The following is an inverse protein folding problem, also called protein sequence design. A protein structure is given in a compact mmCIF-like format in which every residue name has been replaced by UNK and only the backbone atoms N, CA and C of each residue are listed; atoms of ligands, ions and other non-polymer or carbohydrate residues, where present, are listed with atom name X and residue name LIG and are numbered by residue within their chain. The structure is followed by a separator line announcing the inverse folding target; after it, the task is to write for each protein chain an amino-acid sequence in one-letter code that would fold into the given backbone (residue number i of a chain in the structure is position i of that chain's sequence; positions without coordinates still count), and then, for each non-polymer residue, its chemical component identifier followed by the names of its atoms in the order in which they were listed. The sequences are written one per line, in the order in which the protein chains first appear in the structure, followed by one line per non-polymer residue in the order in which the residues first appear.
data_IF_272173730472
#
_entry.id   IF_272173730472
#
_cell.length_a   1.000
_cell.length_b   1.000
_cell.length_c   1.000
_cell.angle_alpha   90.00
_cell.angle_beta   90.00
_cell.angle_gamma   90.00
#
_symmetry.space_group_name_H-M   'P 1'
#
loop_
_entity.id
_entity.type
_entity.pdbx_description
1 polymer ?
#
# COMPACT_ATOMS: atom_id res chain seq x y z
N UNK A 1 -26.06 45.45 -28.32
CA UNK A 1 -25.64 44.28 -29.37
C UNK A 1 -24.47 44.09 -28.05
N UNK A 2 -23.94 42.88 -28.32
CA UNK A 2 -23.42 41.92 -26.98
C UNK A 2 -22.28 42.27 -26.47
N UNK A 3 -22.52 42.55 -25.81
CA UNK A 3 -21.06 42.80 -24.60
C UNK A 3 -19.75 41.56 -25.25
N UNK A 4 -18.36 42.12 -25.51
CA UNK A 4 -17.49 40.78 -25.35
C UNK A 4 -16.91 40.93 -23.81
N UNK A 5 -17.33 39.49 -23.72
CA UNK A 5 -17.01 39.17 -22.51
C UNK A 5 -15.38 38.71 -22.09
N UNK A 6 -14.57 39.34 -21.09
CA UNK A 6 -13.54 39.26 -20.80
C UNK A 6 -13.27 37.86 -19.91
N UNK A 7 -11.91 37.43 -20.72
CA UNK A 7 -11.30 36.54 -20.55
C UNK A 7 -11.03 36.31 -18.92
N UNK A 8 -11.28 34.94 -18.52
CA UNK A 8 -11.66 34.41 -17.71
C UNK A 8 -11.26 32.82 -16.90
N UNK A 9 -9.88 32.38 -17.84
CA UNK A 9 -9.50 31.35 -18.04
C UNK A 9 -9.14 30.96 -16.36
N UNK A 10 -9.57 30.91 -15.56
CA UNK A 10 -9.19 29.82 -14.78
C UNK A 10 -8.31 28.74 -14.64
N UNK A 11 -7.45 29.34 -14.11
CA UNK A 11 -6.08 28.15 -14.45
C UNK A 11 -6.70 26.85 -13.11
N UNK A 12 -6.72 25.93 -14.02
CA UNK A 12 -7.53 24.64 -13.74
C UNK A 12 -6.33 24.53 -12.02
N UNK A 13 -6.33 24.05 -11.16
CA UNK A 13 -6.16 23.62 -10.19
C UNK A 13 -5.69 22.70 -10.45
N UNK A 14 -4.08 22.58 -10.42
CA UNK A 14 -3.74 20.96 -11.18
C UNK A 14 -4.17 20.18 -10.54
N UNK A 15 -3.94 19.20 -10.86
CA UNK A 15 -5.24 17.76 -10.77
C UNK A 15 -4.08 16.59 -9.65
N UNK A 16 -4.31 16.72 -8.53
CA UNK A 16 -3.56 15.93 -7.12
C UNK A 16 -3.00 14.52 -8.24
N UNK A 17 -2.73 14.39 -9.52
CA UNK A 17 -2.54 13.23 -10.11
C UNK A 17 -0.90 13.50 -10.46
N UNK A 18 -1.48 14.92 -11.29
CA UNK A 18 -0.15 16.33 -12.19
C UNK A 18 0.57 16.36 -10.84
N UNK A 19 0.11 16.70 -9.56
CA UNK A 19 1.27 16.89 -8.10
C UNK A 19 2.07 15.53 -7.95
N UNK A 20 1.21 14.30 -7.88
CA UNK A 20 1.66 13.27 -7.48
C UNK A 20 3.35 12.70 -8.60
N UNK A 21 2.45 13.06 -9.97
CA UNK A 21 3.83 12.92 -11.13
C UNK A 21 4.54 13.69 -11.15
N UNK A 22 4.91 15.17 -10.94
CA UNK A 22 5.68 16.09 -11.50
C UNK A 22 6.45 17.09 -10.36
N UNK A 23 5.35 17.25 -9.09
CA UNK A 23 5.87 17.89 -7.76
C UNK A 23 6.95 17.75 -7.21
N UNK A 24 7.99 18.17 -6.40
CA UNK A 24 8.90 18.04 -5.65
C UNK A 24 8.16 17.62 -4.41
N UNK A 25 9.01 16.58 -3.60
CA UNK A 25 8.08 15.93 -2.49
C UNK A 25 7.87 17.11 -1.04
N UNK A 26 8.49 18.06 -1.33
CA UNK A 26 8.16 18.82 -0.41
C UNK A 26 7.47 19.80 -0.68
N UNK A 27 7.33 20.68 -1.77
CA UNK A 27 6.22 21.42 -2.04
C UNK A 27 4.69 20.83 -2.02
N UNK A 28 4.77 19.21 -2.92
CA UNK A 28 3.90 18.00 -2.45
C UNK A 28 3.09 18.12 -1.09
N UNK A 29 3.84 18.56 -0.09
CA UNK A 29 3.98 18.12 1.06
C UNK A 29 2.67 19.63 1.39
N UNK A 30 3.62 20.34 1.01
CA UNK A 30 3.13 21.98 1.26
C UNK A 30 1.41 21.82 1.03
N UNK A 31 1.29 21.33 -0.11
CA UNK A 31 -0.30 21.46 -1.05
C UNK A 31 -1.01 20.59 -0.35
N UNK A 32 -0.42 19.33 0.38
CA UNK A 32 -0.98 18.50 0.95
C UNK A 32 -1.63 19.36 2.41
N UNK A 33 -0.69 19.46 3.58
CA UNK A 33 -0.97 20.49 4.53
C UNK A 33 -2.04 21.50 4.35
N UNK A 34 -2.37 22.12 3.24
CA UNK A 34 -3.29 23.23 2.62
C UNK A 34 -4.76 22.67 3.13
N UNK A 35 -5.06 21.02 3.40
CA UNK A 35 -6.39 20.59 3.27
C UNK A 35 -6.65 20.71 4.88
N UNK A 36 -7.43 21.82 5.04
CA UNK A 36 -8.01 22.50 6.18
C UNK A 36 -8.91 21.20 6.75
N UNK A 37 -9.79 20.74 6.40
CA UNK A 37 -10.79 19.31 6.40
C UNK A 37 -10.38 18.10 6.42
N UNK A 38 -9.23 17.42 6.81
CA UNK A 38 -9.23 15.86 6.28
C UNK A 38 -9.60 14.84 6.77
N UNK A 39 -10.62 15.44 8.02
CA UNK A 39 -11.66 14.44 8.51
C UNK A 39 -13.16 15.08 8.86
N UNK A 40 -13.74 14.86 8.47
CA UNK A 40 -15.05 15.72 8.74
C UNK A 40 -16.37 14.51 9.36
N UNK A 41 -16.97 14.95 10.31
CA UNK A 41 -18.28 13.73 11.62
C UNK A 41 -18.96 13.62 9.86
N UNK A 42 -19.49 12.02 10.37
CA UNK A 42 -20.26 11.23 9.70
C UNK A 42 -21.80 11.65 10.21
N UNK A 43 -22.23 11.98 8.89
CA UNK A 43 -23.64 12.37 9.20
C UNK A 43 -24.62 11.38 9.89
N UNK A 44 -24.12 10.20 10.05
CA UNK A 44 -25.10 8.95 10.82
C UNK A 44 -24.74 9.10 12.24
N UNK A 45 -23.38 9.66 12.34
CA UNK A 45 -22.62 9.77 14.08
C UNK A 45 -21.88 10.67 14.10
N UNK A 46 -22.09 11.88 14.63
CA UNK A 46 -21.73 13.27 14.65
C UNK A 46 -19.95 12.73 15.56
N UNK A 47 -19.93 11.51 16.40
CA UNK A 47 -18.58 10.72 16.97
C UNK A 47 -17.67 10.17 16.42
N UNK A 48 -18.35 9.78 14.99
CA UNK A 48 -17.27 9.15 13.61
C UNK A 48 -16.93 9.54 12.90
N UNK A 49 -15.53 10.21 12.76
CA UNK A 49 -15.04 10.96 11.62
C UNK A 49 -14.50 9.80 10.83
N UNK A 50 -15.01 10.60 9.20
CA UNK A 50 -14.80 10.29 8.24
C UNK A 50 -13.76 10.53 7.44
N UNK A 51 -12.96 10.54 5.88
CA UNK A 51 -11.93 11.24 5.26
C UNK A 51 -13.03 12.45 4.57
N UNK A 52 -12.57 13.69 4.63
CA UNK A 52 -12.88 14.55 4.02
C UNK A 52 -12.96 14.68 2.50
N UNK A 53 -13.74 15.10 1.84
CA UNK A 53 -13.50 15.32 0.61
C UNK A 53 -11.90 15.55 -0.40
N UNK A 54 -11.78 16.34 0.24
CA UNK A 54 -10.18 16.55 -0.42
C UNK A 54 -9.49 15.87 -0.36
N UNK A 55 -9.05 15.12 1.11
CA UNK A 55 -8.35 14.69 1.58
C UNK A 55 -8.70 13.05 0.81
N UNK A 56 -9.57 12.69 0.15
CA UNK A 56 -10.02 11.46 -0.58
C UNK A 56 -10.06 11.96 -1.58
N UNK A 57 -10.03 12.65 -2.60
CA UNK A 57 -9.51 13.25 -3.56
C UNK A 57 -8.20 13.27 -3.72
N UNK A 58 -7.34 13.68 -3.09
CA UNK A 58 -5.82 13.46 -3.34
C UNK A 58 -5.05 12.24 -3.14
N UNK A 59 -5.71 11.32 -2.03
CA UNK A 59 -5.46 9.76 -1.88
C UNK A 59 -5.86 9.24 -2.75
N UNK A 60 -6.78 8.97 -3.75
CA UNK A 60 -7.50 8.54 -4.30
C UNK A 60 -6.61 8.54 -5.96
N UNK A 61 -5.90 10.39 -6.22
CA UNK A 61 -5.36 10.21 -6.86
C UNK A 61 -3.53 9.67 -7.51
N UNK A 62 -3.29 9.81 -5.86
CA UNK A 62 -2.57 8.69 -5.67
C UNK A 62 -2.07 7.31 -5.59
N UNK A 63 -3.73 6.82 -5.48
CA UNK A 63 -3.67 5.75 -5.93
C UNK A 63 -3.60 5.44 -7.38
N UNK A 64 -5.14 5.93 -7.71
CA UNK A 64 -4.57 5.46 -9.46
C UNK A 64 -3.30 5.96 -10.04
N UNK A 65 -2.41 6.78 -9.65
CA UNK A 65 -1.10 7.39 -10.40
C UNK A 65 -0.41 6.28 -10.38
N UNK A 66 -0.31 5.51 -8.85
CA UNK A 66 0.26 3.98 -8.90
C UNK A 66 -0.09 2.65 -9.19
N UNK A 67 -1.63 2.87 -9.24
CA UNK A 67 -2.20 1.81 -9.88
C UNK A 67 -2.74 1.75 -11.25
N UNK A 68 -2.09 2.74 -12.04
CA UNK A 68 -1.85 3.31 -13.76
C UNK A 68 -0.82 2.77 -14.52
N UNK A 69 -1.29 2.61 -15.82
CA UNK A 69 -0.82 1.70 -16.70
C UNK A 69 0.34 2.69 -17.45
N UNK A 70 0.40 4.03 -16.82
CA UNK A 70 1.89 4.65 -17.43
C UNK A 70 3.00 4.12 -16.00
N UNK A 71 4.22 3.74 -17.01
CA UNK A 71 5.91 3.72 -16.40
C UNK A 71 5.84 4.72 -15.22
N UNK A 72 6.19 4.23 -14.13
CA UNK A 72 6.36 5.39 -12.90
C UNK A 72 7.57 5.11 -12.68
N UNK A 73 9.13 6.32 -12.57
CA UNK A 73 10.33 6.40 -12.67
C UNK A 73 10.72 5.80 -10.48
N UNK A 74 11.12 4.56 -10.47
CA UNK A 74 11.27 4.09 -9.19
C UNK A 74 12.16 5.07 -8.28
N UNK A 75 12.41 6.05 -8.96
CA UNK A 75 13.14 6.73 -7.76
C UNK A 75 11.83 7.91 -7.49
N UNK A 76 10.70 8.30 -8.11
CA UNK A 76 9.84 8.75 -7.72
C UNK A 76 8.75 8.27 -7.05
N UNK A 77 8.97 7.30 -6.96
CA UNK A 77 8.13 5.96 -5.95
C UNK A 77 8.52 6.36 -4.90
N UNK A 78 9.74 5.71 -4.84
CA UNK A 78 10.78 5.87 -3.93
C UNK A 78 10.54 7.34 -2.70
N UNK A 79 10.38 8.30 -3.42
CA UNK A 79 10.41 9.42 -3.12
C UNK A 79 9.56 9.98 -2.13
N UNK A 80 8.50 9.18 -2.93
CA UNK A 80 7.00 9.24 -2.80
C UNK A 80 6.74 8.65 -1.25
N UNK A 81 7.02 7.54 -1.20
CA UNK A 81 6.94 6.51 -0.39
C UNK A 81 7.67 7.02 1.06
N UNK A 82 9.30 7.48 1.15
CA UNK A 82 10.19 8.19 2.02
C UNK A 82 10.12 9.59 2.46
N UNK A 83 9.01 9.78 1.85
CA UNK A 83 9.09 11.84 2.46
C UNK A 83 7.95 12.01 2.61
N UNK A 84 6.79 11.33 1.85
CA UNK A 84 5.62 11.44 2.01
C UNK A 84 4.44 10.66 2.46
N UNK A 85 4.88 9.50 2.59
CA UNK A 85 4.02 8.68 2.94
C UNK A 85 4.82 7.65 4.56
N UNK A 86 5.87 8.40 4.68
CA UNK A 86 6.08 9.04 6.26
C UNK A 86 5.28 8.96 6.73
N UNK A 87 4.75 9.78 6.68
CA UNK A 87 3.28 10.00 7.91
C UNK A 87 2.60 9.65 7.76
N UNK A 88 1.85 9.16 9.08
CA UNK A 88 1.66 7.63 9.13
C UNK A 88 -0.18 8.07 8.88
N UNK A 89 -0.69 9.35 9.12
CA UNK A 89 -2.34 9.68 8.25
C UNK A 89 -2.28 8.81 6.84
N UNK A 90 -1.29 9.37 6.12
CA UNK A 90 -0.97 9.94 4.69
C UNK A 90 -1.15 8.01 4.39
N UNK A 91 -0.01 7.50 5.21
CA UNK A 91 0.52 5.82 5.33
C UNK A 91 -0.67 5.05 5.02
N UNK A 92 -1.43 4.95 6.69
CA UNK A 92 -2.88 4.54 6.63
C UNK A 92 -3.76 4.16 5.37
N UNK A 93 -4.24 5.63 5.19
CA UNK A 93 -5.27 5.97 4.26
C UNK A 93 -4.87 5.46 2.87
N UNK A 94 -3.84 5.67 2.57
CA UNK A 94 -2.79 4.64 1.25
C UNK A 94 -3.25 3.49 1.09
N UNK A 95 -2.93 2.70 2.67
CA UNK A 95 -2.72 1.29 2.34
C UNK A 95 -4.48 1.10 2.17
N UNK A 96 -5.42 1.77 2.92
CA UNK A 96 -6.45 1.57 2.80
C UNK A 96 -7.61 1.30 1.71
N UNK A 97 -6.66 2.41 0.78
CA UNK A 97 -7.20 2.61 -1.01
C UNK A 97 -6.71 1.83 -1.50
N UNK A 98 -5.34 1.14 -1.39
CA UNK A 98 -4.71 0.63 -2.36
C UNK A 98 -5.44 -1.02 -2.44
N UNK A 99 -5.25 -1.88 -1.14
CA UNK A 99 -5.74 -2.84 -1.45
C UNK A 99 -6.81 -3.22 -2.67
N UNK A 100 -8.02 -2.36 -2.54
CA UNK A 100 -9.56 -2.96 -3.29
C UNK A 100 -9.01 -2.50 -4.76
N UNK A 101 -7.87 -1.35 -4.70
CA UNK A 101 -7.53 -1.00 -6.34
C UNK A 101 -6.64 -1.84 -6.95
N UNK A 102 -5.39 -2.64 -6.46
CA UNK A 102 -4.81 -4.09 -6.87
C UNK A 102 -5.71 -4.85 -7.27
N UNK A 103 -7.09 -5.27 -7.18
CA UNK A 103 -8.02 -6.00 -7.71
C UNK A 103 -8.39 -6.12 -9.05
N UNK A 104 -8.29 -4.56 -9.33
CA UNK A 104 -8.76 -4.38 -10.73
C UNK A 104 -7.78 -3.96 -12.03
N UNK A 105 -6.31 -4.39 -11.28
CA UNK A 105 -5.33 -4.06 -12.29
C UNK A 105 -5.09 -5.64 -12.93
N UNK A 106 -4.96 -5.62 -14.50
CA UNK A 106 -4.40 -6.40 -15.09
C UNK A 106 -3.39 -6.44 -15.87
N UNK A 107 -2.55 -5.17 -16.11
CA UNK A 107 -1.37 -5.01 -17.22
C UNK A 107 -0.35 -5.25 -15.71
N UNK A 108 0.63 -5.77 -16.54
CA UNK A 108 2.15 -5.98 -16.08
C UNK A 108 2.64 -4.11 -15.67
N UNK A 109 2.50 -3.08 -15.98
CA UNK A 109 3.32 -1.96 -15.62
C UNK A 109 2.83 -1.39 -14.20
N UNK A 110 1.37 -1.47 -14.27
CA UNK A 110 0.75 -1.30 -12.95
C UNK A 110 1.12 -2.23 -12.02
N UNK A 111 1.09 -3.61 -12.58
CA UNK A 111 1.83 -4.47 -11.61
C UNK A 111 3.36 -4.31 -10.77
N UNK A 112 4.49 -3.75 -11.86
CA UNK A 112 5.54 -3.75 -11.26
C UNK A 112 5.56 -1.97 -10.48
N UNK A 113 4.62 -1.14 -10.58
CA UNK A 113 4.35 0.05 -9.88
C UNK A 113 3.72 -0.56 -8.10
N UNK A 114 3.24 -1.13 -8.29
CA UNK A 114 2.50 -1.53 -7.16
C UNK A 114 3.88 -2.50 -6.49
N UNK A 115 4.56 -3.29 -7.23
CA UNK A 115 5.79 -3.59 -6.66
C UNK A 115 6.90 -2.65 -5.78
N UNK A 116 7.02 -2.08 -6.64
CA UNK A 116 8.17 -0.87 -6.42
C UNK A 116 7.18 0.08 -5.13
N UNK A 117 6.17 0.46 -5.28
CA UNK A 117 5.06 1.30 -4.16
C UNK A 117 5.53 0.44 -2.58
N UNK A 118 4.90 -0.31 -2.67
CA UNK A 118 5.17 -1.99 -1.82
C UNK A 118 6.19 -1.75 -0.91
N UNK A 119 7.11 -2.23 -1.91
CA UNK A 119 8.66 -2.11 -1.60
C UNK A 119 9.54 -0.82 -0.86
N UNK A 120 8.77 0.50 -1.10
CA UNK A 120 9.37 1.19 -0.10
C UNK A 120 8.60 1.82 0.85
N UNK A 121 7.59 1.81 0.99
CA UNK A 121 6.95 1.82 2.25
C UNK A 121 7.68 1.29 3.59
N UNK A 122 7.04 2.22 4.36
CA UNK A 122 7.85 1.96 6.17
C UNK A 122 7.15 0.22 6.35
N UNK A 123 8.14 -0.75 6.70
CA UNK A 123 7.43 -1.37 7.20
C UNK A 123 7.38 -1.35 8.77
N UNK A 124 5.87 -1.58 9.11
CA UNK A 124 5.05 -1.75 10.56
C UNK A 124 6.40 -1.58 11.78
N UNK A 125 6.61 -1.35 12.72
CA UNK A 125 7.59 -1.41 13.93
C UNK A 125 8.71 -0.48 13.55
N UNK A 126 8.67 0.04 12.17
CA UNK A 126 10.14 1.24 12.62
C UNK A 126 9.06 2.50 13.03
N UNK A 127 10.17 3.27 13.32
CA UNK A 127 9.81 4.80 13.52
C UNK A 127 9.05 5.54 12.44
N UNK A 128 7.59 5.99 12.16
CA UNK A 128 7.09 7.23 11.49
C UNK A 128 7.30 8.43 11.88
N UNK A 129 7.59 9.35 10.71
CA UNK A 129 7.53 10.69 11.08
C UNK A 129 6.38 11.72 11.78
N UNK A 130 4.97 11.27 11.98
CA UNK A 130 4.39 11.61 12.99
C UNK A 130 3.25 11.62 11.88
N UNK A 131 1.77 12.24 11.95
CA UNK A 131 0.91 12.75 11.09
C UNK A 131 1.41 13.95 10.65
N UNK A 132 1.22 13.93 9.15
CA UNK A 132 1.08 14.76 8.70
C UNK A 132 -0.21 16.29 8.91
N UNK A 133 -1.15 15.09 9.23
CA UNK A 133 -2.48 16.28 9.68
C UNK A 133 -2.56 16.65 11.44
N UNK A 134 -2.19 17.68 11.68
CA UNK A 134 -2.27 17.94 13.19
C UNK A 134 -3.97 18.17 13.94
N UNK A 135 -4.83 16.86 13.48
CA UNK A 135 -6.05 17.34 14.13
C UNK A 135 -6.35 16.25 15.34
N UNK A 136 -6.99 16.53 16.16
CA UNK A 136 -6.96 16.45 17.79
C UNK A 136 -7.92 14.90 17.96
N UNK A 137 -8.73 14.38 17.23
CA UNK A 137 -9.48 13.29 17.07
C UNK A 137 -8.86 12.49 15.47
N UNK A 138 -8.01 12.27 15.30
CA UNK A 138 -7.52 11.49 14.45
C UNK A 138 -8.04 10.32 14.64
N UNK A 139 -9.18 9.66 13.72
CA UNK A 139 -9.86 8.50 13.37
C UNK A 139 -8.95 7.35 13.11
N UNK A 140 -7.72 7.49 12.43
CA UNK A 140 -6.62 6.49 12.45
C UNK A 140 -5.88 6.15 13.48
N UNK A 141 -6.05 7.08 14.33
CA UNK A 141 -5.20 6.19 15.91
C UNK A 141 -5.73 5.42 16.12
N UNK A 142 -6.91 4.87 15.96
CA UNK A 142 -7.35 3.13 16.20
C UNK A 142 -6.36 2.25 15.23
N UNK A 143 -5.30 2.81 14.22
CA UNK A 143 -4.41 1.76 13.68
C UNK A 143 -3.37 1.88 14.19
N UNK A 144 -3.07 2.65 15.46
CA UNK A 144 -1.38 2.85 15.64
C UNK A 144 -1.03 1.71 16.50
N UNK A 145 -2.31 1.27 16.97
CA UNK A 145 -2.12 -0.83 17.55
C UNK A 145 -1.23 -1.55 16.42
N UNK A 146 -0.13 -1.56 17.03
CA UNK A 146 0.63 -2.81 16.16
C UNK A 146 0.24 -3.87 15.16
N UNK A 147 -0.56 -4.59 15.71
CA UNK A 147 -1.42 -5.69 14.88
C UNK A 147 -2.05 -5.23 13.94
N UNK A 148 -3.00 -4.38 13.76
CA UNK A 148 -3.80 -3.51 13.06
C UNK A 148 -2.90 -2.72 11.97
N UNK A 149 -2.11 -2.05 12.44
CA UNK A 149 -1.06 -1.34 11.11
C UNK A 149 -0.50 -2.74 10.26
N UNK A 150 -0.13 -4.12 10.91
CA UNK A 150 0.85 -5.21 10.39
C UNK A 150 -0.40 -5.29 9.29
N UNK A 151 -1.94 -5.52 9.94
CA UNK A 151 -2.60 -6.26 8.87
C UNK A 151 -2.90 -5.51 7.92
N UNK A 152 -3.45 -3.95 7.77
CA UNK A 152 -3.28 -3.30 7.01
C UNK A 152 -2.11 -3.07 6.16
N UNK A 153 -0.91 -3.43 6.39
CA UNK A 153 0.05 -3.36 5.32
C UNK A 153 0.18 -4.67 4.85
N UNK A 154 -0.32 -5.81 4.90
CA UNK A 154 -0.40 -7.00 4.98
C UNK A 154 -1.09 -7.37 3.92
N UNK A 155 -2.43 -6.94 3.65
CA UNK A 155 -3.57 -6.65 3.06
C UNK A 155 -3.25 -6.61 1.47
N UNK A 156 -2.76 -5.16 1.00
CA UNK A 156 -2.07 -5.00 -0.45
C UNK A 156 -1.10 -6.17 -0.73
N UNK A 157 0.13 -6.87 -0.12
CA UNK A 157 0.80 -7.89 -0.03
C UNK A 157 0.48 -9.00 -0.60
N UNK A 158 -0.58 -9.73 0.06
CA UNK A 158 -1.79 -10.64 -0.71
C UNK A 158 -2.54 -10.73 -1.56
N UNK A 159 -2.99 -8.99 -1.89
CA UNK A 159 -3.63 -8.77 -2.91
C UNK A 159 -2.59 -9.12 -4.09
N UNK A 160 -1.67 -8.48 -4.07
CA UNK A 160 -0.43 -7.84 -5.60
C UNK A 160 -0.06 -10.08 -5.87
N UNK A 161 0.08 -10.74 -4.85
CA UNK A 161 0.66 -12.31 -4.97
C UNK A 161 -0.82 -13.28 -5.75
N UNK A 162 -1.94 -12.33 -5.61
CA UNK A 162 -2.91 -13.36 -6.73
C UNK A 162 -2.90 -13.27 -7.95
N UNK A 163 -2.25 -12.01 -8.65
CA UNK A 163 -1.74 -11.93 -10.06
C UNK A 163 -0.75 -13.08 -10.70
N UNK A 164 -1.20 -12.80 -11.48
CA UNK A 164 -0.40 -13.15 -12.44
C UNK A 164 0.81 -12.51 -12.59
N UNK A 165 2.11 -13.04 -11.45
CA UNK A 165 3.04 -11.97 -11.71
C UNK A 165 4.50 -12.52 -12.70
N UNK A 166 4.90 -11.42 -13.16
CA UNK A 166 5.89 -11.37 -14.30
C UNK A 166 7.51 -12.46 -13.39
N UNK A 167 7.82 -13.62 -14.33
CA UNK A 167 9.39 -14.07 -13.48
C UNK A 167 9.99 -13.34 -13.04
N UNK A 168 10.47 -11.99 -13.90
CA UNK A 168 11.44 -11.21 -13.41
C UNK A 168 11.35 -10.72 -11.83
N UNK A 169 9.63 -10.12 -12.18
CA UNK A 169 9.30 -9.52 -10.68
C UNK A 169 9.47 -10.35 -9.76
N UNK A 170 9.00 -11.98 -9.44
CA UNK A 170 8.81 -12.86 -8.57
C UNK A 170 10.08 -12.82 -8.35
N UNK A 171 11.28 -13.18 -9.09
CA UNK A 171 12.92 -13.34 -8.71
C UNK A 171 13.08 -11.68 -8.09
N UNK A 172 12.41 -10.87 -7.97
CA UNK A 172 12.91 -9.68 -6.97
C UNK A 172 12.29 -10.16 -5.75
N UNK A 173 10.34 -10.15 -6.21
CA UNK A 173 9.97 -10.06 -5.16
C UNK A 173 9.81 -10.98 -3.99
N UNK A 174 10.50 -12.49 -4.36
CA UNK A 174 10.27 -13.44 -3.22
C UNK A 174 11.23 -12.95 -2.24
N UNK A 175 12.84 -13.00 -2.75
CA UNK A 175 13.48 -12.38 -1.41
C UNK A 175 13.35 -11.44 -0.93
N UNK A 176 12.97 -10.15 -1.54
CA UNK A 176 12.64 -9.22 -0.36
C UNK A 176 11.44 -9.30 0.32
N UNK A 177 10.21 -9.98 -0.25
CA UNK A 177 9.29 -10.34 0.56
C UNK A 177 9.90 -11.65 2.58
N UNK A 178 10.71 -11.62 1.75
CA UNK A 178 11.27 -13.20 2.78
C UNK A 178 12.45 -12.88 3.31
N UNK A 179 13.36 -11.63 3.55
CA UNK A 179 14.25 -10.84 3.59
C UNK A 179 13.58 -9.46 4.65
N UNK A 180 12.70 -8.78 4.49
CA UNK A 180 11.87 -8.02 4.67
C UNK A 180 10.41 -7.80 5.12
N UNK A 181 9.95 -8.06 4.13
CA UNK A 181 8.09 -7.33 4.17
C UNK A 181 7.68 -8.51 5.14
N UNK A 182 7.84 -9.73 5.26
CA UNK A 182 7.66 -10.48 5.80
C UNK A 182 7.42 -10.31 7.39
N UNK A 183 8.09 -9.78 8.30
CA UNK A 183 8.72 -9.04 9.56
C UNK A 183 7.84 -8.37 9.75
N UNK A 184 6.89 -7.21 9.09
CA UNK A 184 6.12 -6.14 9.15
C UNK A 184 4.59 -6.86 9.06
N UNK A 185 4.43 -8.17 8.81
CA UNK A 185 2.83 -8.60 8.20
C UNK A 185 2.23 -9.16 9.73
N UNK A 186 1.43 -9.36 9.66
CA UNK A 186 0.56 -9.85 10.82
C UNK A 186 0.24 -11.44 10.71
N UNK A 187 -0.12 -11.85 9.75
CA UNK A 187 0.04 -13.83 9.75
C UNK A 187 0.63 -13.71 8.02
N UNK A 188 1.79 -13.51 8.80
CA UNK A 188 2.90 -14.40 6.92
C UNK A 188 2.70 -15.40 6.69
N UNK A 189 2.18 -16.60 7.23
CA UNK A 189 1.74 -17.60 6.64
C UNK A 189 1.04 -17.43 5.78
N UNK A 190 0.15 -16.60 5.22
CA UNK A 190 -0.94 -16.72 4.24
C UNK A 190 0.11 -16.49 3.42
N UNK A 191 1.42 -16.25 3.16
CA UNK A 191 2.00 -16.51 1.77
C UNK A 191 2.84 -17.37 1.62
N UNK A 192 2.38 -18.78 2.11
CA UNK A 192 3.06 -20.23 2.03
C UNK A 192 2.42 -20.58 0.65
N UNK A 193 1.00 -20.20 0.26
CA UNK A 193 0.52 -21.33 -0.99
C UNK A 193 1.71 -20.81 -2.18
N UNK A 194 1.38 -19.17 -1.95
CA UNK A 194 2.49 -18.45 -3.32
C UNK A 194 3.81 -19.04 -2.72
N UNK A 195 4.49 -19.18 -1.71
CA UNK A 195 5.84 -19.50 -2.31
C UNK A 195 6.05 -20.85 -2.49
N UNK A 196 5.10 -21.90 -1.74
CA UNK A 196 5.07 -22.98 -2.57
C UNK A 196 4.80 -23.26 -3.80
N UNK A 197 4.15 -22.60 -4.91
CA UNK A 197 3.27 -22.56 -5.78
C UNK A 197 4.89 -21.86 -6.82
N UNK A 198 5.53 -21.05 -6.36
CA UNK A 198 7.05 -20.75 -6.63
C UNK A 198 8.11 -21.31 -6.88
N UNK A 199 8.47 -22.32 -5.64
CA UNK A 199 8.89 -23.53 -5.59
C UNK A 199 8.91 -24.38 -6.55
N UNK A 200 7.66 -24.88 -6.88
CA UNK A 200 7.42 -25.84 -8.01
C UNK A 200 7.53 -25.19 -8.93
N UNK A 201 8.05 -24.06 -9.21
CA UNK A 201 8.68 -23.63 -10.68
C UNK A 201 10.45 -24.14 -11.29
N UNK A 202 10.81 -24.25 -9.89
CA UNK A 202 12.08 -25.11 -9.91
C UNK A 202 12.95 -24.34 -10.34
N UNK A 203 14.36 -24.76 -10.18
CA UNK A 203 15.92 -24.06 -10.77
C UNK A 203 15.93 -23.31 -9.39
N UNK A 204 16.47 -21.80 -9.97
CA UNK A 204 16.59 -20.85 -9.42
C UNK A 204 15.00 -20.05 -8.31
N UNK A 205 13.76 -19.98 -9.22
CA UNK A 205 13.18 -20.11 -8.16
C UNK A 205 12.90 -20.73 -6.86
N UNK A 206 13.00 -22.28 -6.99
CA UNK A 206 12.83 -22.97 -5.57
C UNK A 206 13.77 -23.09 -5.03
N UNK A 207 15.13 -21.89 -4.80
CA UNK A 207 15.99 -21.98 -4.09
C UNK A 207 16.12 -20.62 -3.43
N UNK A 208 15.11 -19.46 -4.33
CA UNK A 208 14.53 -18.47 -3.85
C UNK A 208 13.32 -18.42 -2.81
N UNK A 209 12.19 -19.54 -3.19
CA UNK A 209 10.88 -20.16 -2.27
C UNK A 209 11.33 -20.43 -1.39
N UNK A 210 12.57 -21.68 -0.93
CA UNK A 210 12.74 -22.19 -0.26
C UNK A 210 13.46 -21.43 1.21
N UNK A 211 14.65 -20.10 0.89
CA UNK A 211 14.17 -19.49 1.82
C UNK A 211 13.18 -18.65 2.54
N UNK A 212 12.25 -18.46 1.65
CA UNK A 212 10.83 -17.81 2.18
C UNK A 212 10.14 -18.73 3.27
N UNK A 213 9.80 -20.17 2.71
CA UNK A 213 9.25 -21.05 3.17
C UNK A 213 9.79 -21.30 4.76
N UNK A 214 10.83 -21.55 4.80
CA UNK A 214 12.05 -22.07 5.82
C UNK A 214 11.57 -20.48 6.92
N UNK A 215 11.63 -19.43 6.31
CA UNK A 215 11.40 -18.52 7.33
C UNK A 215 10.11 -18.58 8.09
N UNK A 216 9.12 -18.76 7.43
CA UNK A 216 7.58 -18.79 7.26
C UNK A 216 7.28 -19.89 8.64
N UNK A 217 8.41 -21.24 8.45
CA UNK A 217 8.24 -21.92 9.24
C UNK A 217 8.94 -21.74 10.98
N UNK A 218 9.99 -21.22 10.22
CA UNK A 218 10.82 -20.43 11.74
C UNK A 218 9.46 -19.42 12.62
N UNK A 219 9.10 -18.71 11.54
CA UNK A 219 8.84 -17.25 12.42
C UNK A 219 7.31 -17.43 12.81
N UNK A 220 6.67 -18.03 11.85
CA UNK A 220 5.22 -18.34 11.86
C UNK A 220 4.41 -19.94 12.29
N UNK A 221 5.72 -20.67 12.73
CA UNK A 221 4.99 -21.96 13.51
C UNK A 221 4.26 -22.54 12.05
N UNK A 222 4.58 -22.30 10.96
CA UNK A 222 3.44 -22.46 9.95
C UNK A 222 3.45 -24.31 10.04
N UNK A 223 4.26 -25.11 10.20
CA UNK A 223 4.61 -26.79 10.81
C UNK A 223 3.26 -27.32 11.59
N UNK A 224 3.09 -26.58 12.68
CA UNK A 224 1.96 -26.48 13.94
C UNK A 224 0.80 -26.05 13.82
N UNK A 225 0.52 -25.32 12.35
CA UNK A 225 -0.70 -25.15 11.56
C UNK A 225 -1.04 -25.81 10.77
N UNK A 226 -0.32 -26.72 9.98
CA UNK A 226 -0.64 -27.74 8.69
C UNK A 226 -0.98 -28.81 9.82
N UNK A 227 -0.26 -29.32 10.83
CA UNK A 227 -0.15 -30.63 11.56
C UNK A 227 -1.94 -30.68 12.34
N UNK A 228 -2.38 -29.03 12.89
CA UNK A 228 -3.42 -29.21 12.76
C UNK A 228 -4.38 -29.34 12.26
N UNK A 229 -4.02 -28.90 10.83
CA UNK A 229 -5.50 -29.14 9.70
C UNK A 229 -5.41 -30.50 9.20
N UNK A 230 -4.25 -31.15 9.40
CA UNK A 230 -4.29 -33.15 9.44
C UNK A 230 -4.65 -33.65 10.22
N UNK A 231 -4.73 -32.79 11.57
CA UNK A 231 -5.87 -33.78 12.55
C UNK A 231 -7.34 -33.56 12.44
N UNK A 232 -7.79 -32.76 11.81
CA UNK A 232 -8.95 -32.36 11.40
C UNK A 232 -9.70 -33.40 10.15
N UNK A 233 -8.60 -33.78 9.29
CA UNK A 233 -9.12 -34.74 8.33
C UNK A 233 -9.09 -36.07 9.22
N UNK A 234 -8.52 -36.44 10.22
CA UNK A 234 -8.21 -37.70 10.83
C UNK A 234 -9.68 -37.49 11.86
N UNK A 235 -10.47 -37.04 11.64
CA UNK A 235 -11.89 -36.89 12.63
C UNK A 235 -12.58 -36.78 11.99
N UNK A 236 -13.15 -36.89 10.46
CA UNK A 236 -14.12 -37.09 9.87
C UNK A 236 -14.46 -38.79 8.87
#
# INVERSE_FOLDING_TARGET
MIEGGADGGELEKDSYEEMFRSYLTEDLLEELQKIEQPFVCSGINEKRKTMGPELDKAVTALIKFITGTDKIGVKRIKSLCTDVLCHFDIYVISLMKLTPAIKDVSDEISVWNIFHFLRYLNIPGKKMAGNLFAVEDNPLLFYKKKLKLKRLYQEPWLELIKHELPRPLIRLLVPYLSDHALSGMRDGYLFGDFLFRVFHFGGLFAVLALSGIFKLIMDFNLFGLLLSLESLWFIS
#
